data_IF_028159630042
#
_entry.id   IF_028159630042
#
_cell.length_a   1.000
_cell.length_b   1.000
_cell.length_c   1.000
_cell.angle_alpha   90.00
_cell.angle_beta   90.00
_cell.angle_gamma   90.00
#
_symmetry.space_group_name_H-M   'P 1'
#
loop_
_entity.id
_entity.type
_entity.pdbx_description
1 polymer ?
#
# COMPACT_ATOMS: atom_id res chain seq x y z
N UNK A 1 -12.28 -2.98 19.70
CA UNK A 1 -13.00 -3.91 19.04
C UNK A 1 -13.33 -3.39 17.70
N UNK A 2 -14.22 -1.75 17.24
CA UNK A 2 -13.93 -1.71 15.57
C UNK A 2 -12.79 -1.96 14.95
N UNK A 3 -11.76 -1.72 15.58
CA UNK A 3 -10.47 -1.51 14.49
C UNK A 3 -9.97 -3.10 13.77
N UNK A 4 -10.51 -4.17 14.70
CA UNK A 4 -10.42 -5.46 14.12
C UNK A 4 -11.12 -5.78 13.22
N UNK A 5 -12.48 -5.67 13.41
CA UNK A 5 -13.76 -5.93 12.56
C UNK A 5 -13.43 -5.22 11.26
N UNK A 6 -12.80 -3.95 11.19
CA UNK A 6 -12.66 -3.43 10.19
C UNK A 6 -11.37 -4.49 9.08
N UNK A 7 -10.26 -4.44 10.03
CA UNK A 7 -8.99 -5.30 9.69
C UNK A 7 -9.04 -6.55 8.53
N UNK A 8 -10.45 -7.41 9.11
CA UNK A 8 -11.29 -8.42 8.96
C UNK A 8 -11.40 -8.15 7.92
N UNK A 9 -12.27 -7.41 7.50
CA UNK A 9 -13.28 -7.08 6.22
C UNK A 9 -12.15 -6.62 5.42
N UNK A 10 -11.11 -5.41 5.46
CA UNK A 10 -10.37 -5.60 4.76
C UNK A 10 -9.30 -6.71 4.02
N UNK A 11 -8.99 -7.71 5.12
CA UNK A 11 -8.08 -9.01 4.51
C UNK A 11 -9.47 -10.00 3.63
N UNK A 12 -10.38 -9.99 3.95
CA UNK A 12 -11.39 -10.96 3.16
C UNK A 12 -11.86 -10.19 1.60
N UNK A 13 -12.16 -8.61 1.72
CA UNK A 13 -12.31 -8.30 0.74
C UNK A 13 -11.16 -8.23 -0.15
N UNK A 14 -9.88 -8.55 0.55
CA UNK A 14 -8.38 -8.18 -1.02
C UNK A 14 -8.65 -8.46 -2.19
N UNK A 15 -8.96 -10.12 -2.56
CA UNK A 15 -9.24 -10.21 -3.47
C UNK A 15 -10.39 -9.81 -4.46
N UNK A 16 -11.10 -9.42 -3.91
CA UNK A 16 -12.45 -8.80 -4.71
C UNK A 16 -11.97 -6.86 -5.10
N UNK A 17 -11.25 -6.42 -4.42
CA UNK A 17 -10.64 -5.13 -4.27
C UNK A 17 -9.54 -5.23 -5.98
N UNK A 18 -9.33 -6.65 -6.20
CA UNK A 18 -8.04 -6.72 -7.52
C UNK A 18 -9.06 -6.39 -8.55
N UNK A 19 -10.34 -6.85 -8.53
CA UNK A 19 -10.95 -6.54 -9.45
C UNK A 19 -12.62 -6.07 -9.48
N UNK A 20 -12.66 -4.59 -9.05
CA UNK A 20 -13.61 -4.25 -9.00
C UNK A 20 -14.67 -3.86 -10.12
N UNK A 21 -16.03 -4.13 -10.61
CA UNK A 21 -16.48 -3.69 -11.42
C UNK A 21 -16.67 -2.56 -11.78
N UNK A 22 -17.38 -2.16 -12.77
CA UNK A 22 -17.36 -0.53 -13.05
C UNK A 22 -18.41 -0.01 -13.03
N UNK A 23 -19.20 -0.78 -12.52
CA UNK A 23 -20.96 -0.64 -12.20
C UNK A 23 -20.67 -0.98 -10.89
N UNK A 24 -20.41 -1.52 -10.02
CA UNK A 24 -20.22 -1.12 -8.49
C UNK A 24 -19.65 0.08 -8.03
N UNK A 25 -18.58 0.66 -8.49
CA UNK A 25 -17.53 1.56 -8.66
C UNK A 25 -18.33 2.77 -8.69
N UNK A 26 -19.43 3.01 -9.86
CA UNK A 26 -20.18 4.01 -10.25
C UNK A 26 -21.34 4.43 -8.74
N UNK A 27 -22.11 3.37 -8.83
CA UNK A 27 -22.60 2.99 -8.02
C UNK A 27 -22.19 3.77 -6.53
N UNK A 28 -20.94 3.04 -6.24
CA UNK A 28 -20.78 3.34 -4.51
C UNK A 28 -19.99 5.35 -5.09
N UNK A 29 -19.49 5.89 -6.36
CA UNK A 29 -18.86 7.30 -6.39
C UNK A 29 -20.47 7.76 -6.35
N UNK A 30 -21.60 7.76 -6.89
CA UNK A 30 -23.05 8.52 -6.46
C UNK A 30 -23.50 8.39 -4.90
N UNK A 31 -23.68 7.22 -4.16
CA UNK A 31 -23.93 7.01 -3.30
C UNK A 31 -23.75 7.77 -2.15
N UNK A 32 -21.48 8.37 -2.70
CA UNK A 32 -20.75 8.97 -1.90
C UNK A 32 -20.95 10.16 -2.04
N UNK A 33 -21.27 11.00 -3.12
CA UNK A 33 -21.56 11.71 -3.76
C UNK A 33 -22.75 12.40 -3.17
N UNK A 34 -23.98 11.81 -2.90
CA UNK A 34 -25.43 12.13 -2.51
C UNK A 34 -25.15 12.23 -0.99
N UNK A 35 -23.77 11.09 0.16
CA UNK A 35 -24.20 11.57 1.10
C UNK A 35 -23.32 12.85 1.69
N UNK A 36 -22.45 13.01 0.52
CA UNK A 36 -21.47 14.57 0.84
C UNK A 36 -22.71 15.83 0.59
N UNK A 37 -23.63 15.71 -0.27
CA UNK A 37 -24.65 16.82 -0.36
C UNK A 37 -25.22 17.01 0.48
N UNK A 38 -25.71 15.37 1.15
CA UNK A 38 -27.47 15.45 2.35
C UNK A 38 -26.60 16.31 3.43
N UNK A 39 -25.29 16.03 3.85
CA UNK A 39 -24.42 16.49 4.63
C UNK A 39 -24.17 18.14 5.10
N UNK A 40 -23.92 18.62 3.80
CA UNK A 40 -24.15 19.77 3.10
C UNK A 40 -25.52 20.77 3.25
N UNK A 41 -26.42 19.81 3.09
CA UNK A 41 -27.54 20.54 3.26
C UNK A 41 -28.07 20.41 4.88
N UNK A 42 -27.21 20.02 6.29
CA UNK A 42 -27.75 19.77 7.76
C UNK A 42 -28.57 18.82 7.68
N UNK A 43 -29.12 18.35 6.49
CA UNK A 43 -29.95 16.73 6.82
C UNK A 43 -29.59 15.70 7.71
N UNK A 44 -27.92 15.70 7.19
CA UNK A 44 -27.44 14.62 8.05
C UNK A 44 -26.18 15.11 9.04
N UNK A 45 -26.00 14.86 10.35
CA UNK A 45 -25.08 14.81 11.43
C UNK A 45 -24.30 13.71 11.54
N UNK A 46 -23.14 13.48 10.30
CA UNK A 46 -22.39 12.74 10.58
C UNK A 46 -20.99 13.40 11.25
N UNK A 47 -20.87 12.45 12.63
CA UNK A 47 -20.12 13.05 12.72
C UNK A 47 -19.08 12.05 13.58
N UNK A 48 -18.12 11.52 12.35
CA UNK A 48 -17.05 10.46 13.06
C UNK A 48 -16.04 10.96 13.78
N UNK A 49 -16.28 10.90 15.32
CA UNK A 49 -15.29 10.91 15.98
C UNK A 49 -14.45 9.28 16.84
N UNK A 50 -13.69 8.86 15.93
CA UNK A 50 -12.52 7.87 16.22
C UNK A 50 -11.68 7.96 17.51
N UNK A 51 -11.71 9.49 17.83
CA UNK A 51 -11.07 9.56 19.11
C UNK A 51 -11.93 9.38 20.35
N UNK A 52 -12.98 9.62 20.72
CA UNK A 52 -14.48 9.58 21.24
C UNK A 52 -15.38 8.71 21.86
N UNK A 53 -15.44 8.14 20.98
CA UNK A 53 -16.33 6.36 20.89
C UNK A 53 -18.21 7.10 20.69
N UNK A 54 -17.96 8.53 20.70
CA UNK A 54 -19.50 9.07 20.20
C UNK A 54 -19.77 8.75 18.49
N UNK A 55 -20.47 7.67 18.80
CA UNK A 55 -21.47 6.99 17.27
C UNK A 55 -22.99 7.68 17.43
N UNK A 56 -23.00 8.32 16.78
CA UNK A 56 -24.44 8.74 16.68
C UNK A 56 -25.41 7.93 15.65
N UNK A 57 -24.81 7.29 14.83
CA UNK A 57 -25.41 6.17 13.78
C UNK A 57 -24.68 4.93 13.10
N UNK A 58 -23.75 4.12 13.61
CA UNK A 58 -23.18 2.90 14.04
C UNK A 58 -23.23 2.12 12.33
N UNK A 59 -24.07 2.30 11.78
CA UNK A 59 -24.28 2.20 10.41
C UNK A 59 -23.87 2.94 9.46
N UNK A 60 -23.90 4.16 9.38
CA UNK A 60 -23.38 5.05 8.77
C UNK A 60 -21.73 5.37 9.00
N UNK A 61 -21.74 5.12 9.98
CA UNK A 61 -20.17 4.96 10.68
C UNK A 61 -19.49 3.72 9.41
N UNK A 62 -19.98 2.73 9.22
CA UNK A 62 -19.42 1.64 8.70
C UNK A 62 -19.44 1.94 6.91
N UNK A 63 -20.45 2.57 6.68
CA UNK A 63 -20.97 2.21 5.36
C UNK A 63 -20.30 3.92 4.62
N UNK A 64 -19.81 4.62 5.31
CA UNK A 64 -19.41 5.96 4.91
C UNK A 64 -17.89 5.75 4.66
N UNK A 65 -17.26 4.86 5.53
CA UNK A 65 -15.49 4.52 4.93
C UNK A 65 -15.38 3.73 4.22
N UNK A 66 -15.96 2.71 4.06
CA UNK A 66 -16.32 1.18 3.05
C UNK A 66 -16.44 1.66 1.65
N UNK A 67 -17.40 2.44 1.31
CA UNK A 67 -18.06 3.22 -0.26
C UNK A 67 -17.04 4.12 -0.73
N UNK A 68 -16.22 4.87 0.41
CA UNK A 68 -15.10 5.84 0.00
C UNK A 68 -14.01 4.71 -0.31
N UNK A 69 -13.97 4.03 0.29
CA UNK A 69 -12.44 3.17 -0.04
C UNK A 69 -12.71 2.40 -1.51
N UNK A 70 -14.10 1.77 -1.48
CA UNK A 70 -14.58 1.37 -2.82
C UNK A 70 -14.30 2.21 -3.74
N UNK A 71 -14.57 3.39 -4.02
CA UNK A 71 -14.68 4.41 -5.15
C UNK A 71 -13.11 5.06 -5.43
N UNK A 72 -12.35 4.91 -4.32
CA UNK A 72 -10.31 4.89 -4.03
C UNK A 72 -10.03 4.26 -5.04
N UNK A 73 -10.40 2.83 -4.60
CA UNK A 73 -9.59 1.82 -5.47
C UNK A 73 -10.13 1.77 -6.81
N UNK A 74 -11.19 1.83 -7.03
CA UNK A 74 -11.96 1.77 -8.46
C UNK A 74 -11.34 2.95 -9.53
N UNK A 75 -11.21 4.10 -9.03
CA UNK A 75 -10.18 5.19 -8.92
C UNK A 75 -8.68 4.78 -9.44
N UNK A 76 -8.27 4.45 -8.71
CA UNK A 76 -6.57 4.18 -8.52
C UNK A 76 -6.74 2.58 -9.79
N UNK A 77 -7.53 1.59 -9.66
CA UNK A 77 -7.97 0.64 -10.91
C UNK A 77 -7.91 1.02 -12.40
N UNK A 78 -8.63 2.62 -12.24
CA UNK A 78 -9.05 3.32 -13.79
C UNK A 78 -7.07 3.77 -14.19
N UNK A 79 -6.55 4.68 -13.05
CA UNK A 79 -5.44 5.12 -13.41
C UNK A 79 -4.41 4.60 -13.57
N UNK A 80 -4.63 3.03 -12.85
CA UNK A 80 -3.54 2.07 -13.32
C UNK A 80 -3.29 1.67 -14.88
N UNK A 81 -3.76 2.23 -15.79
CA UNK A 81 -3.68 1.72 -17.20
C UNK A 81 -2.79 3.24 -17.89
N UNK A 82 -2.33 3.98 -16.68
CA UNK A 82 -1.49 5.32 -16.98
C UNK A 82 0.07 4.79 -16.48
N UNK A 83 0.93 5.54 -17.67
CA UNK A 83 2.06 5.33 -17.68
C UNK A 83 2.95 5.90 -16.24
N UNK A 84 2.15 6.98 -15.25
CA UNK A 84 2.38 7.38 -14.36
C UNK A 84 2.48 6.23 -13.10
N UNK A 85 1.94 5.14 -13.34
CA UNK A 85 1.98 4.79 -12.04
C UNK A 85 3.62 3.83 -12.21
N UNK A 86 4.51 4.10 -12.77
CA UNK A 86 5.76 3.48 -12.93
C UNK A 86 6.78 3.60 -11.49
N UNK A 87 6.60 5.37 -11.85
CA UNK A 87 7.88 5.83 -10.46
C UNK A 87 6.71 5.38 -9.27
N UNK A 88 5.50 5.93 -8.87
CA UNK A 88 4.31 5.47 -8.11
C UNK A 88 5.28 3.98 -7.64
N UNK A 89 4.37 2.96 -8.22
CA UNK A 89 4.84 1.40 -8.00
C UNK A 89 6.52 1.53 -7.14
N UNK A 90 7.37 1.68 -7.92
CA UNK A 90 8.74 2.11 -7.41
C UNK A 90 9.03 2.80 -5.69
N UNK A 91 8.16 3.48 -5.55
CA UNK A 91 8.04 4.42 -4.64
C UNK A 91 7.03 3.31 -3.20
N UNK A 92 5.76 2.61 -3.89
CA UNK A 92 5.30 1.79 -3.39
C UNK A 92 6.28 0.90 -2.88
N UNK A 93 6.53 0.04 -3.41
CA UNK A 93 7.86 -1.10 -3.50
C UNK A 93 8.35 -0.78 -1.87
N UNK A 94 8.92 0.19 -1.93
CA UNK A 94 9.85 0.68 -0.57
C UNK A 94 8.79 1.52 0.09
N UNK A 95 8.04 1.42 0.43
CA UNK A 95 7.15 2.44 1.41
C UNK A 95 7.40 1.48 2.47
N UNK A 96 7.30 0.15 3.23
CA UNK A 96 7.52 0.12 4.53
C UNK A 96 9.31 0.41 4.94
N UNK A 97 9.99 0.28 4.09
CA UNK A 97 11.39 0.77 4.36
C UNK A 97 11.44 2.58 4.79
N UNK A 98 10.50 3.10 3.99
CA UNK A 98 10.26 4.79 4.31
C UNK A 98 9.96 4.99 5.49
N UNK A 99 8.57 4.05 5.87
CA UNK A 99 7.74 3.97 6.92
C UNK A 99 8.57 3.90 8.32
N UNK A 100 9.39 2.81 8.40
CA UNK A 100 10.30 2.37 9.62
C UNK A 100 11.45 3.57 9.91
N UNK A 101 12.33 4.38 8.25
CA UNK A 101 12.59 4.86 8.57
C UNK A 101 12.77 6.05 8.67
N UNK A 102 11.59 6.97 8.19
CA UNK A 102 11.04 8.44 7.43
C UNK A 102 11.45 9.07 9.43
N UNK A 103 10.85 8.51 10.49
CA UNK A 103 10.90 8.97 11.61
C UNK A 103 12.03 9.20 12.60
N UNK A 104 13.10 7.94 12.24
CA UNK A 104 14.52 8.08 12.47
C UNK A 104 14.94 9.21 11.88
N UNK A 105 15.26 9.51 10.46
CA UNK A 105 15.74 10.45 9.63
C UNK A 105 15.63 11.36 10.00
N UNK A 106 14.01 12.06 10.21
CA UNK A 106 13.89 13.61 10.45
C UNK A 106 13.79 13.90 12.11
N UNK A 107 13.93 12.99 12.99
CA UNK A 107 14.32 13.13 14.19
C UNK A 107 16.04 13.40 14.13
N UNK A 108 16.69 12.92 13.43
CA UNK A 108 18.24 13.40 13.65
C UNK A 108 18.35 14.89 12.79
N UNK A 109 17.92 15.27 11.61
CA UNK A 109 17.94 16.15 11.06
C UNK A 109 17.34 17.42 12.14
N UNK A 110 16.08 17.23 12.51
CA UNK A 110 15.63 17.82 13.52
C UNK A 110 16.30 18.64 14.66
N UNK A 111 17.41 17.77 14.71
CA UNK A 111 18.79 18.26 15.92
C UNK A 111 19.73 19.37 15.29
N UNK A 112 19.58 19.24 14.32
CA UNK A 112 20.84 20.40 12.94
C UNK A 112 20.18 21.56 12.88
N UNK A 113 18.82 21.26 12.07
CA UNK A 113 17.82 22.22 11.24
C UNK A 113 16.15 22.29 11.93
N UNK A 114 15.93 23.16 12.69
CA UNK A 114 14.88 23.49 12.53
C UNK A 114 13.95 23.72 11.28
N UNK A 115 12.82 22.92 10.71
CA UNK A 115 12.31 22.88 9.47
C UNK A 115 10.75 22.51 9.36
N UNK A 116 10.16 23.51 8.68
CA UNK A 116 8.58 23.17 8.92
C UNK A 116 8.02 21.96 8.60
N UNK A 117 6.92 21.62 8.49
CA UNK A 117 5.84 20.54 7.76
C UNK A 117 5.93 19.93 6.49
N UNK A 118 6.52 20.68 5.73
CA UNK A 118 6.80 20.55 4.25
C UNK A 118 8.19 19.81 3.79
N UNK A 119 9.07 20.47 4.39
CA UNK A 119 10.63 19.76 4.56
C UNK A 119 10.54 18.42 5.19
N UNK A 120 9.88 18.54 6.26
CA UNK A 120 9.73 17.04 7.13
C UNK A 120 9.65 16.10 6.48
N UNK A 121 7.93 16.49 5.33
CA UNK A 121 7.91 14.97 4.89
C UNK A 121 8.87 15.08 3.47
N UNK A 122 9.11 16.02 2.92
CA UNK A 122 10.51 15.74 1.58
C UNK A 122 11.58 14.77 2.30
N UNK A 123 12.34 15.86 3.32
CA UNK A 123 13.49 14.97 3.76
C UNK A 123 12.96 13.84 4.41
N UNK A 124 11.97 13.40 4.96
CA UNK A 124 11.41 12.26 5.70
C UNK A 124 11.28 11.07 4.54
N UNK A 125 11.08 11.44 3.11
CA UNK A 125 10.48 10.11 2.69
C UNK A 125 11.86 9.86 1.40
N UNK A 126 12.81 11.47 1.03
CA UNK A 126 13.06 11.10 0.12
C UNK A 126 14.78 10.43 0.44
N UNK A 127 15.27 10.80 1.97
CA UNK A 127 16.95 10.16 2.40
C UNK A 127 16.13 8.81 2.27
N UNK A 128 15.23 7.93 2.92
CA UNK A 128 15.00 6.65 2.79
C UNK A 128 15.04 6.00 1.58
N UNK A 129 14.40 6.80 0.52
CA UNK A 129 14.36 6.44 -0.46
C UNK A 129 15.71 6.28 -0.86
N UNK A 130 16.52 6.87 -1.05
CA UNK A 130 17.72 6.75 -1.24
C UNK A 130 18.96 6.26 -1.30
N UNK A 131 18.50 6.50 0.51
CA UNK A 131 19.26 5.07 1.21
C UNK A 131 18.77 4.03 0.84
N UNK A 132 17.47 3.57 0.97
CA UNK A 132 17.34 2.15 0.05
C UNK A 132 18.16 1.91 -1.14
N UNK A 133 17.64 2.90 -2.03
CA UNK A 133 18.19 2.65 -3.74
C UNK A 133 19.55 2.21 -3.66
N UNK A 134 20.64 2.81 -2.76
CA UNK A 134 22.18 2.47 -2.57
C UNK A 134 22.36 1.38 -2.45
N UNK A 135 21.55 1.32 -1.00
CA UNK A 135 21.78 -0.25 -0.64
C UNK A 135 21.29 -1.37 -1.39
N UNK A 136 20.68 -1.51 -2.00
CA UNK A 136 20.32 -2.36 -2.90
C UNK A 136 21.14 -2.82 -4.21
N UNK A 137 21.11 -1.32 -4.65
CA UNK A 137 22.36 -1.06 -6.03
C UNK A 137 24.03 -2.29 -5.50
N UNK A 138 24.30 -1.83 -4.29
CA UNK A 138 25.52 -2.49 -3.77
C UNK A 138 25.28 -4.08 -3.26
N UNK A 139 24.08 -4.59 -2.86
CA UNK A 139 23.94 -5.67 -2.87
C UNK A 139 24.07 -6.34 -3.91
N UNK A 140 23.27 -6.26 -5.04
CA UNK A 140 23.52 -6.55 -6.18
C UNK A 140 24.59 -6.83 -6.90
N UNK A 141 25.74 -5.73 -6.83
CA UNK A 141 27.31 -5.64 -7.50
C UNK A 141 27.71 -6.53 -6.44
N UNK A 142 27.64 -6.78 -4.96
CA UNK A 142 28.50 -7.91 -4.36
C UNK A 142 27.57 -9.04 -4.58
N UNK A 143 26.52 -9.53 -4.94
CA UNK A 143 26.15 -10.82 -5.43
C UNK A 143 26.57 -11.24 -6.57
N UNK A 144 26.56 -10.25 -7.91
CA UNK A 144 27.24 -10.43 -9.28
C UNK A 144 28.83 -10.82 -8.85
N UNK A 145 29.55 -9.93 -7.56
CA UNK A 145 31.06 -10.45 -7.17
C UNK A 145 31.21 -11.71 -7.03
N UNK A 146 30.11 -11.98 -5.96
CA UNK A 146 30.37 -13.02 -5.28
C UNK A 146 29.79 -14.91 -6.40
N UNK A 147 29.22 -14.37 -7.16
CA UNK A 147 28.73 -15.63 -7.87
C UNK A 147 30.00 -15.89 -9.39
N UNK A 148 30.59 -14.28 -9.56
CA UNK A 148 31.96 -14.59 -10.49
C UNK A 148 33.16 -14.92 -9.48
N UNK A 149 33.11 -14.71 -8.09
CA UNK A 149 34.26 -15.38 -7.80
C UNK A 149 34.32 -16.90 -7.49
N UNK A 150 33.07 -17.81 -7.83
CA UNK A 150 32.90 -19.20 -7.66
C UNK A 150 32.30 -19.46 -6.48
N UNK A 151 32.02 -18.68 -5.52
CA UNK A 151 31.47 -18.76 -3.88
C UNK A 151 30.11 -19.55 -3.87
N UNK A 152 29.33 -18.81 -5.06
CA UNK A 152 27.74 -19.27 -4.75
C UNK A 152 27.00 -19.73 -6.54
N UNK A 153 27.95 -19.96 -7.02
CA UNK A 153 27.22 -20.73 -8.67
C UNK A 153 26.36 -21.78 -8.06
N UNK A 154 26.71 -22.30 -7.38
CA UNK A 154 26.18 -24.06 -7.06
C UNK A 154 24.33 -23.34 -6.22
N UNK A 155 24.72 -22.48 -5.25
CA UNK A 155 23.18 -22.45 -4.93
C UNK A 155 21.94 -21.77 -5.04
N UNK A 156 22.34 -21.12 -6.73
CA UNK A 156 21.37 -20.46 -7.26
C UNK A 156 20.81 -21.52 -8.08
N UNK A 157 21.64 -22.38 -8.95
CA UNK A 157 21.53 -23.46 -9.99
C UNK A 157 20.62 -24.31 -8.95
N UNK A 158 20.84 -24.81 -7.71
CA UNK A 158 19.84 -25.67 -6.61
C UNK A 158 18.67 -25.35 -6.78
N UNK A 159 18.61 -23.59 -6.32
CA UNK A 159 17.09 -23.20 -5.94
C UNK A 159 16.24 -22.89 -7.35
N UNK A 160 16.69 -22.83 -9.08
CA UNK A 160 16.31 -22.97 -9.75
C UNK A 160 16.17 -24.26 -10.18
N UNK A 161 16.78 -25.13 -10.15
CA UNK A 161 15.92 -26.49 -10.48
C UNK A 161 15.06 -27.34 -9.43
N UNK A 162 14.78 -26.63 -8.08
CA UNK A 162 13.95 -27.25 -7.02
C UNK A 162 12.84 -26.36 -7.96
N UNK A 163 12.84 -25.51 -7.98
CA UNK A 163 11.60 -24.28 -8.46
C UNK A 163 11.08 -25.15 -9.87
N UNK A 164 11.76 -25.59 -10.67
CA UNK A 164 11.69 -26.25 -11.94
C UNK A 164 11.08 -27.75 -11.76
N UNK A 165 11.35 -28.26 -10.78
CA UNK A 165 11.13 -29.94 -10.54
C UNK A 165 9.87 -29.39 -9.70
N UNK A 166 9.59 -28.70 -8.54
CA UNK A 166 7.92 -28.42 -8.49
C UNK A 166 6.87 -28.14 -8.99
N UNK A 167 7.31 -27.54 -10.28
CA UNK A 167 6.35 -27.08 -11.31
C UNK A 167 6.18 -28.48 -11.91
N UNK A 168 7.05 -29.44 -12.07
CA UNK A 168 7.05 -30.56 -12.62
C UNK A 168 5.89 -31.78 -12.33
N UNK A 169 5.99 -32.02 -10.48
CA UNK A 169 5.63 -32.61 -10.02
C UNK A 169 4.11 -32.29 -10.03
N UNK A 170 3.72 -30.31 -9.80
CA UNK A 170 2.18 -29.94 -9.82
C UNK A 170 1.63 -30.50 -11.39
N UNK A 171 2.33 -30.57 -12.20
CA UNK A 171 1.64 -30.94 -13.78
C UNK A 171 1.41 -32.76 -13.78
N UNK A 172 2.13 -33.17 -12.99
CA UNK A 172 1.71 -34.83 -12.94
C UNK A 172 0.66 -35.45 -12.00
N UNK A 173 -0.03 -34.55 -10.84
CA UNK A 173 -0.44 -34.37 -10.05
C UNK A 173 -1.81 -34.15 -10.00
N UNK A 174 -2.00 -33.59 -11.58
CA UNK A 174 -3.22 -33.00 -11.81
C UNK A 174 -4.21 -33.97 -13.16
N UNK A 175 -4.14 -35.37 -13.09
CA UNK A 175 -4.23 -36.40 -14.20
C UNK A 175 -4.41 -37.16 -12.85
#
# INVERSE_FOLDING_TARGET
MLTIFYFSIGYFTKPLLKKIPLWITTVCTILTLLCITLQQMELLDYHLSLKFLRYKNPLLDIIIPLTMTIVCCGLFQKVSFTRLTAPLSFINSKSMSIMYMHIGVNKLFLQYVNYGNTLYTILGVTVPLVMVVLVFYNIEKIQQWATNAGTYGYFWDMRQRMYLYQKSTDKYSNI
#
